data_IF_619478178919
#
_entry.id   IF_619478178919
#
_cell.length_a   1.000
_cell.length_b   1.000
_cell.length_c   1.000
_cell.angle_alpha   90.00
_cell.angle_beta   90.00
_cell.angle_gamma   90.00
#
_symmetry.space_group_name_H-M   'P 1'
#
loop_
_entity.id
_entity.type
_entity.pdbx_description
1 polymer ?
#
# COMPACT_ATOMS: atom_id res chain seq x y z
N UNK A 1 1.77 -19.94 7.11
CA UNK A 1 0.79 -18.49 7.49
C UNK A 1 0.62 -17.79 8.94
N UNK A 2 0.78 -16.84 9.42
CA UNK A 2 0.01 -16.42 10.76
C UNK A 2 -1.64 -16.17 10.82
N UNK A 3 -2.35 -17.24 11.87
CA UNK A 3 -3.41 -17.08 12.05
C UNK A 3 -3.86 -16.44 12.92
N UNK A 4 -2.90 -16.10 14.10
CA UNK A 4 -3.63 -14.81 14.92
C UNK A 4 -2.24 -14.54 15.96
N UNK A 5 -2.62 -13.16 16.60
CA UNK A 5 -2.13 -12.87 17.58
C UNK A 5 -2.41 -12.87 18.76
N UNK A 6 -1.39 -13.49 19.63
CA UNK A 6 -1.94 -13.73 21.14
C UNK A 6 -0.93 -12.51 21.76
N UNK A 7 -1.27 -11.23 21.83
CA UNK A 7 0.33 -10.15 22.59
C UNK A 7 1.08 -10.04 21.55
N UNK A 8 2.30 -11.07 21.91
CA UNK A 8 3.53 -10.57 20.99
C UNK A 8 4.19 -12.46 20.68
N UNK A 9 2.81 -13.34 20.61
CA UNK A 9 2.89 -14.34 20.19
C UNK A 9 2.51 -14.79 19.06
N UNK A 10 2.86 -15.36 17.94
CA UNK A 10 2.18 -15.06 16.59
C UNK A 10 2.10 -16.70 16.44
N UNK A 11 1.00 -17.26 16.56
CA UNK A 11 0.18 -18.82 15.93
C UNK A 11 0.21 -18.89 14.65
N UNK A 12 0.83 -19.82 13.76
CA UNK A 12 1.35 -20.60 12.70
C UNK A 12 0.32 -22.00 12.14
N UNK A 13 0.62 -22.25 11.60
CA UNK A 13 0.02 -23.82 11.03
C UNK A 13 1.45 -25.06 11.67
N UNK A 14 2.72 -23.93 12.14
CA UNK A 14 3.67 -25.26 12.60
C UNK A 14 3.82 -24.79 13.98
N UNK A 15 2.98 -23.91 14.93
CA UNK A 15 3.82 -23.72 16.01
C UNK A 15 3.62 -22.41 16.30
N UNK A 16 3.71 -22.03 17.59
CA UNK A 16 4.15 -20.64 17.77
C UNK A 16 5.04 -20.11 18.31
N UNK A 17 5.69 -18.41 17.43
CA UNK A 17 6.44 -17.98 17.56
C UNK A 17 6.31 -17.26 18.95
N UNK A 18 7.12 -17.00 19.73
CA UNK A 18 7.11 -15.88 20.77
C UNK A 18 8.15 -14.92 20.54
N UNK A 19 7.73 -13.35 20.60
CA UNK A 19 8.60 -12.79 20.54
C UNK A 19 8.65 -11.02 21.17
N UNK A 20 9.48 -10.51 21.87
CA UNK A 20 9.88 -9.34 22.61
C UNK A 20 9.12 -8.32 22.16
N UNK A 21 8.92 -8.15 21.06
CA UNK A 21 8.19 -6.97 20.01
C UNK A 21 7.60 -7.88 18.76
N UNK A 22 6.61 -7.29 18.06
CA UNK A 22 6.18 -7.70 16.81
C UNK A 22 5.63 -6.48 15.86
N UNK A 23 6.45 -6.70 14.87
CA UNK A 23 5.83 -5.80 13.87
C UNK A 23 4.86 -6.34 12.87
N UNK A 24 3.75 -5.62 12.55
CA UNK A 24 3.32 -6.05 11.48
C UNK A 24 3.47 -4.86 10.49
N UNK A 25 3.99 -6.12 9.20
CA UNK A 25 4.26 -4.84 7.86
C UNK A 25 3.91 -5.88 6.57
N UNK A 26 2.28 -6.46 6.64
CA UNK A 26 1.51 -7.02 6.01
C UNK A 26 0.57 -6.78 4.98
N UNK A 27 1.37 -5.61 4.54
CA UNK A 27 0.24 -4.26 3.72
C UNK A 27 -0.37 -3.72 4.49
N UNK A 28 -1.63 -4.64 4.09
CA UNK A 28 -3.28 -4.41 4.81
C UNK A 28 -2.52 -5.27 6.28
N UNK A 29 -3.20 -4.31 7.61
CA UNK A 29 -2.86 -5.18 8.50
C UNK A 29 -4.14 -6.06 8.68
N UNK A 30 -3.76 -7.62 9.37
CA UNK A 30 -5.09 -8.58 9.51
C UNK A 30 -5.77 -8.42 10.73
N UNK A 31 -5.06 -7.36 11.95
CA UNK A 31 -6.05 -7.60 13.15
C UNK A 31 -6.69 -6.22 13.32
N UNK A 32 -8.06 -7.04 13.22
CA UNK A 32 -8.65 -5.73 13.07
C UNK A 32 -9.57 -5.07 14.50
N UNK A 33 -8.83 -5.62 15.94
CA UNK A 33 -9.29 -5.53 16.97
C UNK A 33 -8.97 -4.09 17.87
N UNK A 34 -8.01 -3.45 17.01
CA UNK A 34 -7.28 -2.45 17.63
C UNK A 34 -6.92 -2.00 16.57
N UNK A 35 -7.00 -0.18 16.32
CA UNK A 35 -6.41 0.51 15.67
C UNK A 35 -7.28 0.83 14.68
N UNK A 36 -8.61 0.35 13.98
CA UNK A 36 -9.37 0.75 12.86
C UNK A 36 -8.81 0.78 11.80
N UNK A 37 -8.01 -0.11 11.12
CA UNK A 37 -7.25 0.24 9.78
C UNK A 37 -7.79 0.38 8.36
N UNK A 38 -9.07 -0.50 9.20
CA UNK A 38 -10.36 -0.51 7.77
C UNK A 38 -11.12 0.63 7.18
N UNK A 39 -10.99 1.60 8.70
CA UNK A 39 -11.65 2.84 8.34
C UNK A 39 -10.76 3.97 7.92
N UNK A 40 -9.03 3.88 8.46
CA UNK A 40 -8.36 4.47 8.13
C UNK A 40 -7.51 4.67 6.88
N UNK A 41 -7.84 3.35 5.79
CA UNK A 41 -7.36 3.31 4.82
C UNK A 41 -8.51 2.81 4.04
N UNK A 42 -7.92 2.80 2.67
CA UNK A 42 -8.84 2.36 1.32
C UNK A 42 -7.72 1.38 0.31
N UNK A 43 -8.27 0.90 -0.39
CA UNK A 43 -7.56 0.07 -1.76
C UNK A 43 -7.69 0.58 -2.62
N UNK A 44 -6.55 0.84 -3.43
CA UNK A 44 -6.58 1.54 -5.07
C UNK A 44 -5.87 0.32 -5.95
N UNK A 45 -5.87 0.11 -6.82
CA UNK A 45 -5.65 -0.84 -7.73
C UNK A 45 -4.60 -0.25 -8.63
N UNK A 46 -3.55 -0.73 -8.95
CA UNK A 46 -2.78 0.02 -10.30
C UNK A 46 -2.77 -1.23 -11.12
N UNK A 47 -2.39 -0.69 -12.62
CA UNK A 47 -1.61 -1.78 -13.69
C UNK A 47 -0.66 -1.81 -14.38
N UNK A 48 0.03 -2.73 -14.84
CA UNK A 48 1.37 -2.51 -15.36
C UNK A 48 0.80 -3.25 -16.51
N UNK A 49 1.89 -3.10 -17.57
CA UNK A 49 2.11 -3.28 -18.86
C UNK A 49 3.61 -3.67 -19.19
N UNK A 50 4.21 -5.03 -19.11
CA UNK A 50 5.17 -5.25 -19.84
C UNK A 50 5.70 -5.14 -21.52
N UNK A 51 6.27 -4.47 -22.04
CA UNK A 51 5.93 -3.35 -23.59
C UNK A 51 7.64 -4.18 -24.56
N UNK A 52 7.58 -5.75 -25.19
CA UNK A 52 8.37 -5.59 -25.63
C UNK A 52 8.79 -4.79 -27.13
N UNK A 53 9.83 -4.76 -27.77
CA UNK A 53 9.85 -3.65 -29.22
C UNK A 53 9.12 -2.26 -28.50
N UNK A 54 9.20 -2.01 -27.64
CA UNK A 54 8.85 -0.22 -26.80
C UNK A 54 10.01 0.21 -27.08
N UNK A 55 10.27 1.77 -26.73
CA UNK A 55 11.04 2.40 -26.72
C UNK A 55 11.73 2.17 -25.29
N UNK A 56 13.07 3.06 -25.13
CA UNK A 56 13.96 2.89 -24.53
C UNK A 56 13.87 4.41 -23.66
N UNK A 57 12.94 4.23 -22.75
CA UNK A 57 12.84 5.94 -22.07
C UNK A 57 14.36 6.73 -21.62
N UNK A 58 15.00 5.30 -20.87
CA UNK A 58 16.53 5.90 -20.34
C UNK A 58 16.09 6.46 -19.12
N UNK A 59 15.26 6.18 -18.54
CA UNK A 59 15.17 6.56 -17.08
C UNK A 59 13.82 6.28 -16.42
N UNK A 60 13.51 6.97 -14.87
CA UNK A 60 11.81 6.56 -14.82
C UNK A 60 10.59 8.06 -14.50
N UNK A 61 9.92 7.46 -15.00
CA UNK A 61 8.56 8.74 -15.48
C UNK A 61 7.58 8.43 -14.57
N UNK A 62 7.18 9.59 -13.83
CA UNK A 62 5.82 9.38 -13.08
C UNK A 62 5.44 10.46 -13.80
N UNK A 63 3.97 10.88 -14.06
CA UNK A 63 2.80 11.85 -14.53
C UNK A 63 2.61 11.92 -13.00
N UNK A 64 2.26 13.82 -13.18
CA UNK A 64 1.78 14.27 -11.87
C UNK A 64 0.64 13.82 -11.52
N UNK A 65 -0.59 13.86 -12.57
CA UNK A 65 -1.98 13.67 -12.03
C UNK A 65 -2.41 12.29 -11.41
N UNK A 66 -3.25 12.18 -10.92
CA UNK A 66 -3.72 11.47 -9.78
C UNK A 66 -3.63 9.93 -10.27
N UNK A 67 -4.39 9.95 -11.37
CA UNK A 67 -4.61 8.46 -12.10
C UNK A 67 -3.26 8.37 -13.41
N UNK A 68 -2.12 9.29 -12.63
CA UNK A 68 -1.28 9.35 -14.14
C UNK A 68 -0.50 7.82 -14.51
N UNK A 69 0.13 8.35 -15.63
CA UNK A 69 1.10 6.83 -16.05
C UNK A 69 2.34 6.98 -15.67
N UNK A 70 2.96 5.83 -15.12
CA UNK A 70 4.38 5.65 -14.97
C UNK A 70 4.91 4.75 -16.04
N UNK A 71 6.42 5.19 -16.30
CA UNK A 71 7.31 4.53 -17.16
C UNK A 71 8.93 3.91 -17.12
N UNK A 72 9.26 3.36 -17.52
CA UNK A 72 10.56 2.32 -16.90
C UNK A 72 11.23 1.50 -17.78
N UNK A 73 12.30 1.37 -18.25
CA UNK A 73 12.42 0.21 -18.73
C UNK A 73 13.23 -0.77 -17.96
N UNK A 74 13.13 -1.99 -17.64
CA UNK A 74 13.65 -3.56 -17.12
C UNK A 74 13.64 -4.63 -18.07
N UNK A 75 14.67 -5.27 -18.37
CA UNK A 75 15.14 -6.54 -18.81
C UNK A 75 14.62 -6.10 -20.39
N UNK A 76 15.14 -5.49 -20.79
CA UNK A 76 14.84 -4.65 -22.29
C UNK A 76 13.16 -4.50 -22.43
N UNK A 77 12.65 -4.51 -21.49
CA UNK A 77 10.81 -4.48 -21.99
C UNK A 77 11.12 -2.63 -21.16
N UNK A 78 9.74 -2.15 -22.03
CA UNK A 78 9.10 -0.98 -21.42
C UNK A 78 7.80 -1.40 -20.62
N UNK A 79 8.18 -1.38 -18.94
CA UNK A 79 7.17 -1.24 -17.72
C UNK A 79 6.05 0.33 -18.37
N UNK A 80 4.67 0.10 -18.89
CA UNK A 80 3.98 0.92 -18.79
C UNK A 80 2.87 0.89 -17.59
N UNK A 81 3.01 1.90 -16.40
CA UNK A 81 1.95 1.56 -15.57
C UNK A 81 0.83 2.54 -15.13
N UNK A 82 -0.52 2.54 -14.94
CA UNK A 82 -1.50 3.45 -14.74
C UNK A 82 -2.89 2.41 -14.47
N UNK A 83 -3.53 3.43 -14.96
CA UNK A 83 -5.31 2.56 -15.06
C UNK A 83 -5.40 2.72 -13.71
N UNK A 84 -4.86 3.60 -12.84
CA UNK A 84 -5.32 2.81 -11.54
C UNK A 84 -6.72 3.40 -10.78
N UNK A 85 -7.47 2.88 -10.09
CA UNK A 85 -8.69 3.35 -9.45
C UNK A 85 -9.28 2.60 -8.04
N UNK A 86 -9.76 3.36 -7.44
CA UNK A 86 -10.44 2.42 -6.04
C UNK A 86 -10.99 1.29 -6.12
N UNK A 87 -10.71 -0.01 -5.62
CA UNK A 87 -10.85 -1.61 -5.64
C UNK A 87 -12.27 -1.38 -5.77
N UNK A 88 -12.64 -2.22 -6.03
CA UNK A 88 -14.22 -2.33 -5.99
C UNK A 88 -15.05 -1.05 -6.85
N UNK A 89 -14.24 -0.18 -7.62
CA UNK A 89 -15.08 0.80 -8.76
C UNK A 89 -14.48 0.60 -9.79
N UNK A 90 -15.61 0.93 -10.70
CA UNK A 90 -15.06 1.13 -12.07
C UNK A 90 -13.95 1.91 -12.66
N UNK A 91 -12.96 1.51 -13.31
CA UNK A 91 -11.94 2.20 -13.65
C UNK A 91 -11.44 2.07 -14.78
N UNK A 92 -9.96 2.64 -15.40
CA UNK A 92 -9.54 1.94 -16.67
C UNK A 92 -8.97 1.00 -17.21
N UNK A 93 -7.77 0.97 -16.09
CA UNK A 93 -7.41 -1.04 -16.19
C UNK A 93 -6.57 -1.00 -16.99
N UNK A 94 -6.21 -2.27 -17.22
CA UNK A 94 -5.47 -2.65 -18.52
C UNK A 94 -6.16 -2.38 -20.18
N UNK A 95 -7.40 -1.97 -19.89
CA UNK A 95 -7.82 -1.32 -21.79
C UNK A 95 -7.11 0.11 -21.55
N UNK A 96 -7.31 0.98 -20.52
CA UNK A 96 -6.53 2.27 -20.91
C UNK A 96 -5.09 2.06 -21.14
N UNK A 97 -4.56 1.45 -20.23
CA UNK A 97 -2.90 1.20 -20.47
C UNK A 97 -2.62 0.54 -22.15
N UNK A 98 -3.59 -0.51 -22.26
CA UNK A 98 -3.42 -0.86 -23.98
C UNK A 98 -3.81 0.03 -25.11
N UNK A 99 -5.34 0.94 -25.08
CA UNK A 99 -5.11 1.89 -25.78
C UNK A 99 -3.96 2.96 -25.95
N UNK A 100 -3.27 2.95 -25.06
CA UNK A 100 -2.12 4.36 -24.71
C UNK A 100 -0.99 3.43 -25.69
N UNK A 101 -0.64 2.35 -24.81
CA UNK A 101 0.70 1.90 -25.47
C UNK A 101 0.46 1.65 -27.16
N UNK A 102 -0.99 1.17 -27.89
CA UNK A 102 -1.11 1.27 -29.12
C UNK A 102 -1.21 2.19 -30.17
N UNK A 103 -1.58 3.74 -29.11
CA UNK A 103 -1.25 4.49 -30.05
C UNK A 103 0.25 4.92 -30.12
N UNK A 104 1.15 4.98 -29.00
CA UNK A 104 1.90 5.45 -28.80
C UNK A 104 3.35 4.61 -29.03
N UNK A 105 3.37 3.45 -28.89
CA UNK A 105 3.84 2.06 -29.06
C UNK A 105 3.59 1.59 -30.67
N UNK A 106 3.34 1.40 -31.33
CA UNK A 106 2.03 1.04 -32.41
C UNK A 106 3.14 -0.38 -32.86
N UNK A 107 4.29 -0.33 -32.83
CA UNK A 107 5.31 -1.52 -32.91
C UNK A 107 5.52 -2.93 -31.47
N UNK A 108 4.93 -2.34 -30.57
CA UNK A 108 5.21 -2.84 -29.13
C UNK A 108 3.96 -4.50 -28.88
N UNK A 109 4.66 -5.16 -28.56
CA UNK A 109 4.23 -6.75 -27.94
C UNK A 109 4.08 -6.46 -26.53
N UNK A 110 2.83 -6.79 -26.10
CA UNK A 110 2.69 -6.70 -24.32
C UNK A 110 2.93 -8.53 -24.33
N UNK A 111 3.61 -8.38 -23.30
CA UNK A 111 4.96 -9.44 -23.05
C UNK A 111 4.06 -9.99 -21.55
N UNK A 112 4.06 -9.26 -20.84
CA UNK A 112 3.05 -9.45 -19.29
C UNK A 112 2.01 -8.25 -18.98
N UNK A 113 1.24 -8.97 -18.29
CA UNK A 113 0.72 -7.69 -17.44
C UNK A 113 0.05 -8.14 -15.87
N UNK A 114 0.43 -7.19 -14.93
CA UNK A 114 -0.52 -7.38 -13.70
C UNK A 114 -0.69 -6.17 -12.81
N UNK A 115 -1.79 -6.39 -11.87
CA UNK A 115 -1.87 -5.62 -11.06
C UNK A 115 -1.26 -5.66 -9.79
N UNK A 116 -1.31 -4.53 -9.03
CA UNK A 116 -0.84 -4.45 -7.97
C UNK A 116 -2.20 -3.35 -7.03
N UNK A 117 -2.31 -3.97 -5.69
CA UNK A 117 -3.18 -2.99 -4.76
C UNK A 117 -2.51 -2.34 -3.68
N UNK A 118 -2.71 -1.27 -4.11
CA UNK A 118 -2.00 -0.48 -2.79
C UNK A 118 -3.16 0.27 -1.95
N UNK A 119 -2.30 0.49 -0.77
CA UNK A 119 -2.80 0.82 1.21
C UNK A 119 -2.96 2.24 0.83
N UNK A 120 -3.83 2.87 0.63
CA UNK A 120 -3.85 4.81 0.59
C UNK A 120 -4.93 4.73 2.07
N UNK A 121 -3.94 5.99 2.43
CA UNK A 121 -4.68 6.48 3.80
C UNK A 121 -5.31 7.55 3.96
N UNK A 122 -6.00 8.12 4.40
CA UNK A 122 -6.96 9.14 4.87
C UNK A 122 -5.96 10.45 4.14
N UNK A 123 -4.58 10.97 4.66
CA UNK A 123 -3.81 11.96 4.92
C UNK A 123 -2.45 11.63 3.95
N UNK A 124 -2.54 10.87 3.22
CA UNK A 124 -1.26 10.33 2.33
C UNK A 124 -0.14 10.36 2.92
N UNK A 125 -0.46 10.56 4.26
CA UNK A 125 1.05 9.91 5.24
C UNK A 125 0.79 8.10 5.84
N UNK A 126 1.61 7.50 5.87
CA UNK A 126 2.05 6.26 5.82
C UNK A 126 1.96 6.13 7.70
N UNK A 127 1.76 5.36 8.08
CA UNK A 127 1.37 5.07 9.65
C UNK A 127 2.43 3.60 10.17
N UNK A 128 3.42 4.53 10.75
CA UNK A 128 4.35 3.79 11.00
C UNK A 128 4.59 3.67 12.57
N UNK A 129 4.50 2.90 13.79
CA UNK A 129 4.85 2.94 14.84
C UNK A 129 4.06 2.28 15.88
N UNK A 130 3.54 2.12 17.43
CA UNK A 130 2.96 1.14 17.79
C UNK A 130 1.28 1.21 17.17
N UNK A 131 0.77 -0.07 17.16
CA UNK A 131 -0.26 -0.63 16.32
C UNK A 131 -1.12 0.17 17.01
N UNK A 132 -1.83 0.49 18.31
CA UNK A 132 -2.51 1.84 18.55
C UNK A 132 -2.14 1.87 20.07
N UNK A 133 -2.92 2.96 20.52
CA UNK A 133 -2.58 3.39 21.67
C UNK A 133 -2.59 2.63 23.31
N UNK A 134 -3.34 1.73 22.50
CA UNK A 134 -3.55 0.42 23.64
C UNK A 134 -2.71 -0.59 23.52
N UNK A 135 -2.02 -1.07 22.96
CA UNK A 135 -1.18 -2.03 22.40
C UNK A 135 0.49 -1.47 22.62
N UNK A 136 0.93 -2.78 23.91
CA UNK A 136 2.24 -2.46 24.04
C UNK A 136 3.19 -3.99 23.22
N UNK A 137 4.61 -3.50 22.58
CA UNK A 137 4.94 -4.23 22.17
C UNK A 137 4.75 -4.57 20.69
N UNK A 138 3.47 -4.14 20.38
CA UNK A 138 2.74 -4.37 18.80
C UNK A 138 3.12 -3.27 17.81
N UNK A 139 3.95 -3.10 16.72
CA UNK A 139 3.97 -2.44 16.07
C UNK A 139 3.24 -2.46 14.63
N UNK A 140 3.61 -1.45 13.72
CA UNK A 140 2.91 -1.87 12.00
C UNK A 140 3.66 0.12 11.21
N UNK A 141 3.87 -1.29 9.91
CA UNK A 141 4.44 -0.29 8.85
C UNK A 141 2.99 -0.63 8.03
N UNK A 142 2.65 0.27 7.65
CA UNK A 142 1.33 0.06 6.25
C UNK A 142 1.26 1.60 5.96
N UNK A 143 0.27 1.62 4.68
CA UNK A 143 -0.40 2.83 4.24
C UNK A 143 0.59 3.46 3.29
N UNK A 144 1.48 2.57 2.75
CA UNK A 144 2.45 3.40 1.83
C UNK A 144 1.78 4.25 0.43
N UNK A 145 1.21 4.20 0.43
CA UNK A 145 0.30 4.86 -0.42
C UNK A 145 0.99 3.83 -2.08
N UNK A 146 1.66 4.90 -3.20
CA UNK A 146 2.01 4.20 -4.12
C UNK A 146 3.60 4.25 -4.13
N UNK A 147 4.11 4.62 -2.96
CA UNK A 147 5.44 5.45 -2.64
C UNK A 147 6.31 3.82 -1.28
N UNK A 148 5.65 2.40 -1.99
CA UNK A 148 6.53 1.18 -0.98
C UNK A 148 7.94 1.88 -0.94
N UNK A 149 8.94 1.76 -1.32
CA UNK A 149 10.32 1.39 -1.76
C UNK A 149 10.60 2.22 -0.67
N UNK A 150 10.24 3.94 -0.78
CA UNK A 150 10.89 4.83 -0.07
C UNK A 150 10.23 5.04 1.44
N UNK A 151 9.15 4.44 1.58
CA UNK A 151 8.25 4.25 2.78
C UNK A 151 8.50 3.11 3.66
N UNK A 152 9.06 2.11 3.08
CA UNK A 152 9.54 0.99 3.61
C UNK A 152 11.11 1.53 4.42
N UNK A 153 11.89 2.16 3.66
CA UNK A 153 13.38 2.70 4.27
C UNK A 153 12.84 3.37 5.28
N UNK A 154 11.76 4.69 5.35
CA UNK A 154 11.77 5.43 6.80
C UNK A 154 10.98 4.39 7.54
N UNK A 155 9.92 3.20 7.21
CA UNK A 155 9.47 2.58 8.19
C UNK A 155 10.55 1.80 8.98
N UNK A 156 11.95 1.76 8.33
CA UNK A 156 12.60 0.50 9.22
C UNK A 156 13.47 1.36 9.80
N UNK A 157 14.11 2.50 9.74
CA UNK A 157 14.44 3.53 10.29
C UNK A 157 13.67 4.00 11.81
N UNK A 158 12.65 4.64 11.48
CA UNK A 158 11.56 4.58 12.32
C UNK A 158 11.26 3.80 13.41
N UNK A 159 11.07 2.44 12.92
CA UNK A 159 10.87 1.82 13.75
C UNK A 159 11.89 0.62 14.29
N UNK A 160 12.91 0.83 14.01
CA UNK A 160 14.44 0.39 14.55
C UNK A 160 14.83 1.24 15.96
N UNK A 161 14.92 2.68 15.84
CA UNK A 161 14.26 3.70 16.96
C UNK A 161 13.70 3.01 17.89
N UNK A 162 12.51 3.27 17.79
CA UNK A 162 11.33 2.54 18.71
C UNK A 162 11.75 1.60 19.28
N UNK A 163 11.66 0.46 18.87
CA UNK A 163 12.06 -1.01 19.29
C UNK A 163 13.42 -1.10 20.36
N UNK A 164 14.75 0.24 20.26
CA UNK A 164 15.44 0.09 20.85
C UNK A 164 14.45 1.17 22.14
N UNK A 165 13.50 1.45 22.02
CA UNK A 165 13.02 2.72 23.28
C UNK A 165 13.13 3.60 23.11
N UNK A 166 13.84 4.37 21.78
CA UNK A 166 14.18 5.82 21.41
C UNK A 166 12.61 6.47 21.09
N UNK A 167 12.45 7.31 21.03
CA UNK A 167 11.19 8.36 20.48
C UNK A 167 12.07 9.54 19.52
N UNK A 168 12.11 9.49 18.09
CA UNK A 168 12.20 9.97 16.96
C UNK A 168 11.25 11.11 16.98
N UNK A 169 11.91 12.50 16.67
CA UNK A 169 10.98 13.33 16.67
C UNK A 169 9.82 13.39 15.49
N UNK A 170 10.10 12.81 14.77
CA UNK A 170 9.08 12.66 13.38
C UNK A 170 8.48 11.61 13.67
N UNK A 171 7.96 11.16 14.88
CA UNK A 171 7.41 9.61 15.65
C UNK A 171 5.82 10.23 15.26
N UNK A 172 5.01 11.53 15.75
CA UNK A 172 3.63 11.45 15.88
C UNK A 172 3.51 12.36 14.52
N UNK A 173 3.94 12.27 13.20
CA UNK A 173 3.53 12.64 12.06
C UNK A 173 2.97 10.91 11.51
N UNK A 174 3.86 10.30 11.95
CA UNK A 174 3.60 8.74 11.32
C UNK A 174 2.62 7.97 11.85
N UNK A 175 2.25 8.66 13.48
CA UNK A 175 1.84 7.61 14.27
C UNK A 175 0.17 6.91 13.55
N UNK A 176 0.23 5.97 14.17
CA UNK A 176 -1.26 5.30 13.79
C UNK A 176 -2.40 5.54 14.57
N UNK A 177 -1.97 6.24 15.68
CA UNK A 177 -2.89 6.98 16.71
C UNK A 177 -3.27 8.70 16.26
N UNK A 178 -2.67 8.81 15.27
CA UNK A 178 -2.77 10.40 14.81
C UNK A 178 -4.16 10.79 14.27
N UNK A 179 -4.88 11.80 14.77
CA UNK A 179 -6.20 11.85 14.27
C UNK A 179 -6.64 11.51 12.93
N UNK A 180 -7.71 11.42 13.13
CA UNK A 180 -8.67 10.74 11.58
C UNK A 180 -9.51 11.13 10.83
N UNK A 181 -9.65 12.62 11.67
CA UNK A 181 -10.94 13.63 11.11
C UNK A 181 -10.92 14.20 9.93
N UNK A 182 -10.88 13.37 8.69
CA UNK A 182 -10.53 13.90 7.72
C UNK A 182 -12.05 13.14 6.41
N UNK A 183 -12.28 14.47 5.41
CA UNK A 183 -13.76 13.98 4.60
C UNK A 183 -13.46 12.00 4.13
N UNK A 184 -12.34 12.09 4.00
CA UNK A 184 -12.35 10.46 2.81
C UNK A 184 -12.57 9.60 4.33
N UNK A 185 -12.66 9.96 5.39
CA UNK A 185 -13.25 8.89 6.38
C UNK A 185 -14.58 8.90 6.54
N UNK A 186 -15.22 9.80 6.35
CA UNK A 186 -16.34 9.95 5.93
C UNK A 186 -17.53 9.03 4.82
N UNK A 187 -16.50 9.48 3.08
CA UNK A 187 -16.52 8.01 1.95
C UNK A 187 -16.11 6.60 2.91
N UNK A 188 -15.35 6.48 3.45
CA UNK A 188 -14.62 4.96 3.83
C UNK A 188 -15.35 4.45 4.67
N UNK A 189 -15.96 4.82 5.52
CA UNK A 189 -17.35 4.52 6.22
C UNK A 189 -18.71 4.48 5.55
N UNK A 190 -19.59 5.16 5.07
CA UNK A 190 -19.90 4.70 4.06
C UNK A 190 -20.39 3.69 2.89
N UNK A 191 -18.33 3.69 2.61
CA UNK A 191 -18.96 2.30 1.71
C UNK A 191 -18.42 0.91 2.36
N UNK A 192 -17.76 1.20 3.40
CA UNK A 192 -17.71 0.07 4.26
C UNK A 192 -19.00 -0.24 4.58
N UNK A 193 -20.70 0.51 5.12
CA UNK A 193 -21.68 0.27 5.25
C UNK A 193 -22.09 -0.45 4.43
N UNK A 194 -22.16 -0.06 2.88
CA UNK A 194 -22.56 -0.18 1.54
C UNK A 194 -21.92 -1.60 1.25
N UNK A 195 -21.17 -1.73 1.88
CA UNK A 195 -20.67 -3.56 1.12
C UNK A 195 -20.82 -4.44 2.24
N UNK A 196 -20.97 -3.81 3.49
CA UNK A 196 -22.00 -4.93 4.41
C UNK A 196 -23.30 -5.26 4.25
N UNK A 197 -24.21 -4.41 3.66
CA UNK A 197 -25.60 -4.40 2.94
C UNK A 197 -25.68 -5.09 1.48
N UNK A 198 -24.06 -5.26 0.87
CA UNK A 198 -24.62 -5.85 -0.43
C UNK A 198 -23.36 -6.90 -0.89
N UNK A 199 -23.99 -8.18 -0.58
CA UNK A 199 -23.71 -9.22 -0.77
C UNK A 199 -22.04 -9.39 -1.99
#
# INVERSE_FOLDING_TARGET
>A
PVRRLEGTSAVTDRGTIRAEKVIVATHFPFLNRHGSYFLKMYQHRSYVLALENAANVGGMYVDEAAEGLSFRNAQGMLLLGGGSHRTGKQGGGWRELEAFAKRHYPRAHIRYRWAAQDCMTLDGVPYIGPYSARTENLYVATGFNKWGMTSAMAAAMLLTDMVQGKRPDDAPVFSPSRSMLRPQLALNALEAAASLLTP
#
